data_IF_691658034564
#
_entry.id   IF_691658034564
#
_cell.length_a   1.000
_cell.length_b   1.000
_cell.length_c   1.000
_cell.angle_alpha   90.00
_cell.angle_beta   90.00
_cell.angle_gamma   90.00
#
_symmetry.space_group_name_H-M   'P 1'
#
loop_
_entity.id
_entity.type
_entity.pdbx_description
1 polymer ?
#
# COMPACT_ATOMS: atom_id res chain seq x y z
N UNK A 1 -12.90 -19.16 -25.73
CA UNK A 1 -13.99 -18.56 -25.22
C UNK A 1 -13.34 -17.09 -24.39
N UNK A 2 -14.66 -16.64 -24.32
CA UNK A 2 -13.99 -15.14 -23.70
C UNK A 2 -14.26 -14.94 -22.10
N UNK A 3 -12.84 -14.93 -21.87
CA UNK A 3 -12.69 -15.12 -20.28
C UNK A 3 -13.56 -13.92 -19.32
N UNK A 4 -14.16 -14.04 -18.89
CA UNK A 4 -15.28 -13.70 -17.86
C UNK A 4 -14.63 -13.23 -16.11
N UNK A 5 -13.34 -11.86 -15.59
CA UNK A 5 -12.66 -11.94 -14.72
C UNK A 5 -13.82 -11.83 -13.23
N UNK A 6 -15.00 -11.74 -13.54
CA UNK A 6 -15.91 -11.57 -12.75
C UNK A 6 -16.12 -12.37 -11.96
N UNK A 7 -16.56 -13.90 -11.90
CA UNK A 7 -16.17 -15.31 -10.97
C UNK A 7 -15.02 -15.16 -9.96
N UNK A 8 -14.16 -15.32 -10.50
CA UNK A 8 -12.67 -14.97 -9.99
C UNK A 8 -12.44 -13.93 -8.82
N UNK A 9 -13.07 -12.71 -9.62
CA UNK A 9 -13.01 -11.66 -8.04
C UNK A 9 -14.23 -11.64 -7.57
N UNK A 10 -15.35 -12.23 -7.57
CA UNK A 10 -16.22 -12.71 -6.82
C UNK A 10 -16.19 -13.91 -5.80
N UNK A 11 -15.05 -14.94 -6.43
CA UNK A 11 -14.69 -15.88 -5.09
C UNK A 11 -13.71 -15.33 -4.06
N UNK A 12 -12.79 -14.41 -4.79
CA UNK A 12 -12.01 -13.75 -3.87
C UNK A 12 -12.40 -12.85 -2.68
N UNK A 13 -13.89 -12.06 -3.58
CA UNK A 13 -14.09 -10.75 -2.57
C UNK A 13 -15.04 -11.64 -0.96
N UNK A 14 -15.62 -12.64 -1.71
CA UNK A 14 -16.37 -13.65 -1.18
C UNK A 14 -15.84 -14.18 0.00
N UNK A 15 -14.56 -14.36 0.24
CA UNK A 15 -13.96 -15.48 1.27
C UNK A 15 -13.10 -14.22 1.85
N UNK A 16 -13.02 -13.50 1.20
CA UNK A 16 -12.43 -12.02 2.43
C UNK A 16 -11.03 -12.33 3.08
N UNK A 17 -10.62 -13.11 2.16
CA UNK A 17 -9.42 -13.77 2.62
C UNK A 17 -8.04 -12.83 2.56
N UNK A 18 -8.37 -11.75 1.18
CA UNK A 18 -7.19 -11.09 0.60
C UNK A 18 -6.50 -12.13 -0.28
N UNK A 19 -5.35 -11.39 -0.58
CA UNK A 19 -4.15 -12.44 -1.35
C UNK A 19 -3.21 -12.69 -0.39
N UNK A 20 -3.54 -12.68 0.71
CA UNK A 20 -2.35 -13.50 1.59
C UNK A 20 -2.96 -14.86 2.29
N UNK A 21 -4.31 -14.56 2.45
CA UNK A 21 -5.37 -16.04 2.31
C UNK A 21 -5.33 -17.08 1.00
N UNK A 22 -5.25 -16.20 0.07
CA UNK A 22 -5.42 -16.87 -1.43
C UNK A 22 -3.45 -17.87 -1.51
N UNK A 23 -2.59 -16.90 -1.22
CA UNK A 23 -1.28 -17.59 -1.09
C UNK A 23 -1.53 -18.88 0.07
N UNK A 24 -1.71 -18.33 1.44
CA UNK A 24 -1.87 -19.65 2.52
C UNK A 24 -2.19 -20.88 2.42
N UNK A 25 -3.46 -20.75 1.19
CA UNK A 25 -4.29 -21.82 0.57
C UNK A 25 -3.48 -22.62 0.18
N UNK A 26 -1.91 -22.25 -0.57
CA UNK A 26 -1.02 -23.17 -1.32
C UNK A 26 -1.45 -22.65 -2.72
N UNK A 27 -1.47 -21.59 -3.17
CA UNK A 27 -2.36 -21.65 -4.75
C UNK A 27 -0.77 -22.17 -5.42
N UNK A 28 -0.98 -22.90 -6.69
CA UNK A 28 -0.40 -23.13 -7.83
C UNK A 28 -0.12 -22.22 -8.77
N UNK A 29 -1.42 -21.59 -9.45
CA UNK A 29 -1.28 -20.73 -10.19
C UNK A 29 -1.68 -19.74 -9.91
N UNK A 30 -0.97 -18.20 -10.18
CA UNK A 30 -1.40 -16.92 -9.82
C UNK A 30 -3.13 -16.81 -11.21
N UNK A 31 -4.22 -16.19 -10.54
CA UNK A 31 -5.55 -15.87 -10.78
C UNK A 31 -5.47 -15.04 -11.90
N UNK A 32 -5.92 -15.53 -12.96
CA UNK A 32 -6.23 -14.20 -14.20
C UNK A 32 -6.32 -13.08 -14.06
N UNK A 33 -7.39 -13.15 -12.89
CA UNK A 33 -6.99 -11.55 -13.01
C UNK A 33 -5.96 -10.44 -12.12
N UNK A 34 -5.22 -11.13 -11.94
CA UNK A 34 -3.57 -10.43 -11.16
C UNK A 34 -2.68 -10.66 -12.05
N UNK A 35 -2.98 -11.27 -13.35
CA UNK A 35 -1.50 -11.56 -14.47
C UNK A 35 -1.90 -10.05 -15.63
N UNK A 36 -0.98 -9.74 -15.71
CA UNK A 36 -0.72 -8.40 -16.66
C UNK A 36 -0.79 -8.81 -17.74
N UNK A 37 -0.88 -8.18 -18.94
CA UNK A 37 -0.88 -8.57 -20.42
C UNK A 37 0.46 -8.48 -21.05
N UNK A 38 0.78 -9.32 -21.60
CA UNK A 38 2.07 -9.61 -22.40
C UNK A 38 3.07 -8.24 -22.53
N UNK A 39 2.40 -7.56 -23.33
CA UNK A 39 2.42 -6.18 -23.79
C UNK A 39 3.15 -5.18 -23.17
N UNK A 40 2.47 -4.76 -21.80
CA UNK A 40 2.58 -3.97 -20.62
C UNK A 40 4.06 -4.21 -20.26
N UNK A 41 4.23 -5.46 -19.91
CA UNK A 41 5.46 -5.97 -19.44
C UNK A 41 7.07 -6.27 -20.33
N UNK A 42 6.20 -6.24 -21.65
CA UNK A 42 7.18 -6.02 -22.32
C UNK A 42 8.31 -4.77 -22.43
N UNK A 43 7.12 -3.83 -22.72
CA UNK A 43 7.03 -2.39 -22.43
C UNK A 43 8.28 -2.06 -21.21
N UNK A 44 8.00 -2.71 -19.72
CA UNK A 44 8.91 -2.57 -18.59
C UNK A 44 10.22 -3.11 -19.29
N UNK A 45 10.29 -4.26 -19.64
CA UNK A 45 11.14 -5.01 -19.80
C UNK A 45 12.21 -3.97 -20.97
N UNK A 46 11.85 -3.52 -21.69
CA UNK A 46 12.41 -2.86 -22.89
C UNK A 46 13.04 -1.30 -22.15
N UNK A 47 12.31 -0.58 -20.53
CA UNK A 47 13.17 0.51 -20.30
C UNK A 47 14.15 -0.27 -19.49
N UNK A 48 15.39 0.99 -20.49
CA UNK A 48 16.81 1.24 -19.92
C UNK A 48 16.82 1.15 -18.72
N UNK A 49 17.72 0.38 -17.67
CA UNK A 49 17.82 0.33 -16.49
C UNK A 49 18.42 1.71 -16.31
N UNK A 50 18.02 2.66 -15.68
CA UNK A 50 18.37 4.18 -15.59
C UNK A 50 19.43 4.09 -14.27
N UNK A 51 20.42 4.62 -14.65
CA UNK A 51 20.97 5.04 -13.53
C UNK A 51 20.86 6.10 -12.33
N UNK A 52 19.96 6.53 -12.62
CA UNK A 52 19.24 7.75 -11.64
C UNK A 52 19.18 7.47 -10.80
N UNK A 53 19.41 7.93 -9.25
CA UNK A 53 19.22 8.07 -8.05
C UNK A 53 17.99 8.72 -7.90
N UNK A 54 17.11 8.59 -7.29
CA UNK A 54 16.57 9.49 -6.54
C UNK A 54 16.72 10.67 -5.47
N UNK A 55 16.99 11.27 -5.48
CA UNK A 55 17.49 12.47 -4.71
C UNK A 55 17.13 12.07 -2.94
N UNK A 56 18.06 12.54 -2.16
CA UNK A 56 18.17 12.50 -0.82
C UNK A 56 18.02 13.48 -0.56
N UNK A 57 17.50 14.13 0.37
CA UNK A 57 16.96 15.38 1.66
C UNK A 57 17.18 15.01 3.03
N UNK A 58 18.88 15.85 3.27
CA UNK A 58 18.68 15.71 4.81
C UNK A 58 18.24 16.53 5.85
N UNK A 59 17.49 16.46 6.88
CA UNK A 59 17.29 17.65 7.63
C UNK A 59 17.95 17.29 8.82
N UNK A 60 18.91 16.96 8.68
CA UNK A 60 19.72 17.42 10.02
C UNK A 60 19.96 19.04 10.57
N UNK A 61 20.38 20.06 9.70
CA UNK A 61 20.02 21.09 10.26
C UNK A 61 19.02 22.29 10.03
N UNK A 62 17.81 21.59 10.48
CA UNK A 62 16.50 21.92 10.20
C UNK A 62 16.05 22.83 11.27
N UNK A 63 16.88 22.93 12.10
CA UNK A 63 16.46 23.64 13.25
C UNK A 63 16.72 24.87 13.31
N UNK A 64 18.59 24.94 12.09
CA UNK A 64 19.20 25.94 12.02
C UNK A 64 18.63 27.09 11.37
N UNK A 65 18.34 28.25 11.41
CA UNK A 65 17.48 28.95 10.55
C UNK A 65 18.06 28.89 9.11
N UNK A 66 19.92 29.36 9.02
CA UNK A 66 20.28 29.70 7.55
C UNK A 66 20.15 27.74 7.55
N UNK A 67 19.97 26.88 7.62
CA UNK A 67 19.79 25.09 7.39
C UNK A 67 18.40 25.04 7.10
N UNK A 68 17.86 25.76 7.74
CA UNK A 68 16.66 25.49 7.26
C UNK A 68 16.08 26.12 6.37
N UNK A 69 16.45 27.18 5.71
CA UNK A 69 16.52 27.90 4.45
C UNK A 69 16.70 26.95 3.19
N UNK A 70 18.39 26.32 3.30
CA UNK A 70 18.80 25.79 2.51
C UNK A 70 17.68 24.58 2.18
N UNK A 71 17.08 23.53 3.01
CA UNK A 71 16.41 22.71 3.05
C UNK A 71 15.51 22.97 2.55
N UNK A 72 14.66 23.98 2.88
CA UNK A 72 13.37 24.44 2.30
C UNK A 72 13.74 24.57 0.64
N UNK A 73 14.64 25.48 0.11
CA UNK A 73 15.29 25.61 -1.45
C UNK A 73 15.85 24.42 -1.94
N UNK A 74 16.13 23.13 -1.00
CA UNK A 74 16.49 22.07 -1.85
C UNK A 74 15.33 21.34 -2.13
N UNK A 75 14.02 20.91 -1.05
CA UNK A 75 12.61 20.76 -1.13
C UNK A 75 12.01 21.12 -2.00
N UNK A 76 11.97 22.38 -2.55
CA UNK A 76 11.44 22.91 -3.41
C UNK A 76 12.13 22.55 -4.74
N UNK A 77 13.55 22.88 -5.50
CA UNK A 77 13.95 22.01 -6.13
C UNK A 77 13.84 20.71 -6.76
N UNK A 78 13.87 19.97 -5.53
CA UNK A 78 14.01 18.50 -5.80
C UNK A 78 12.00 18.40 -5.82
N UNK A 79 11.11 18.70 -5.70
CA UNK A 79 9.44 18.83 -5.75
C UNK A 79 9.56 19.28 -7.13
N UNK A 80 10.12 20.31 -8.01
CA UNK A 80 10.30 21.00 -9.38
C UNK A 80 10.17 19.70 -10.13
N UNK A 81 11.48 19.19 -9.79
CA UNK A 81 12.42 18.69 -11.15
C UNK A 81 12.30 16.72 -11.21
N UNK A 82 12.05 16.45 -9.99
CA UNK A 82 11.34 15.02 -9.71
C UNK A 82 10.49 14.46 -9.27
N UNK A 83 9.71 15.49 -8.42
CA UNK A 83 8.20 14.87 -8.42
C UNK A 83 8.12 14.07 -7.15
N UNK A 84 9.85 13.28 -6.82
CA UNK A 84 9.66 12.37 -5.68
C UNK A 84 11.43 12.65 -5.09
N UNK A 85 11.27 12.39 -3.50
CA UNK A 85 12.60 12.23 -2.85
C UNK A 85 12.72 11.63 -2.09
N UNK A 86 13.77 11.03 -1.28
CA UNK A 86 13.65 10.14 -0.09
C UNK A 86 14.12 10.98 1.19
N UNK A 87 14.03 10.88 2.21
CA UNK A 87 14.47 12.04 3.45
C UNK A 87 15.31 11.49 4.40
N UNK A 88 16.56 11.10 4.96
CA UNK A 88 16.82 11.33 6.06
C UNK A 88 17.20 12.02 7.26
N UNK A 89 17.59 11.66 8.24
CA UNK A 89 17.29 12.62 9.66
C UNK A 89 16.60 13.40 10.06
N UNK A 90 15.13 13.09 9.85
CA UNK A 90 13.80 13.34 9.62
C UNK A 90 13.29 13.55 11.21
N UNK A 91 14.61 13.27 12.08
CA UNK A 91 14.28 13.34 13.63
C UNK A 91 12.64 11.96 14.56
N UNK A 92 11.93 11.37 13.41
CA UNK A 92 11.32 10.33 13.72
C UNK A 92 12.20 9.15 14.63
N UNK A 93 12.22 8.88 15.60
CA UNK A 93 12.88 7.38 15.78
C UNK A 93 12.68 6.63 14.96
N UNK A 94 14.03 5.83 14.95
CA UNK A 94 13.79 4.36 14.27
C UNK A 94 12.98 3.17 15.22
N UNK A 95 12.87 3.13 16.25
CA UNK A 95 11.64 2.36 16.87
C UNK A 95 10.81 2.26 16.53
N UNK A 96 10.16 3.84 16.28
CA UNK A 96 8.28 4.07 16.01
C UNK A 96 8.65 3.64 14.10
N UNK A 97 9.87 3.77 13.87
CA UNK A 97 9.40 3.11 12.19
C UNK A 97 9.58 1.47 12.61
N UNK A 98 10.43 0.74 13.09
CA UNK A 98 10.20 -0.27 13.32
C UNK A 98 9.07 -1.51 13.39
N UNK A 99 7.96 -0.23 14.85
CA UNK A 99 7.35 -0.64 15.68
C UNK A 99 5.83 -0.58 14.40
N UNK A 100 6.15 0.58 13.25
CA UNK A 100 4.72 0.33 12.12
C UNK A 100 4.94 -1.11 11.56
N UNK A 101 6.07 -1.27 10.61
CA UNK A 101 6.38 -2.69 10.30
C UNK A 101 5.78 -3.84 10.61
N UNK A 102 6.27 -3.81 12.30
CA UNK A 102 5.97 -5.03 12.48
C UNK A 102 4.61 -4.87 13.22
N UNK A 103 3.93 -4.37 13.39
CA UNK A 103 2.69 -4.15 13.59
C UNK A 103 1.69 -4.70 12.45
N UNK A 104 2.09 -4.16 11.65
CA UNK A 104 1.62 -4.08 9.67
C UNK A 104 1.57 -5.92 9.75
N UNK A 105 3.04 -6.21 9.97
CA UNK A 105 3.49 -8.02 9.67
C UNK A 105 2.35 -8.35 10.39
N UNK A 106 2.53 -8.13 12.30
CA UNK A 106 2.00 -8.99 12.36
C UNK A 106 0.44 -9.29 12.19
N UNK A 107 -0.78 -8.27 11.69
CA UNK A 107 -1.79 -7.84 11.37
C UNK A 107 -2.00 -8.69 10.65
N UNK A 108 -1.17 -8.82 9.33
CA UNK A 108 -1.20 -9.84 7.84
C UNK A 108 -1.05 -11.07 8.32
N UNK A 109 0.30 -11.38 9.35
CA UNK A 109 0.00 -12.89 9.45
C UNK A 109 -0.78 -13.31 10.72
N UNK A 110 -1.90 -12.61 11.15
CA UNK A 110 -3.28 -12.90 11.66
C UNK A 110 -4.00 -13.73 11.16
N UNK A 111 -4.78 -15.24 12.14
CA UNK A 111 -5.97 -15.61 11.12
C UNK A 111 -6.60 -15.17 10.81
N UNK A 112 -7.82 -15.48 9.29
CA UNK A 112 -8.16 -15.37 8.35
C UNK A 112 -9.73 -14.13 9.19
N UNK A 113 -9.87 -15.53 9.99
CA UNK A 113 -11.00 -15.13 10.64
C UNK A 113 -10.89 -13.47 11.35
N UNK A 114 -9.90 -13.02 12.17
CA UNK A 114 -9.78 -11.91 12.98
C UNK A 114 -9.19 -10.84 11.61
N UNK A 115 -9.21 -11.16 10.90
CA UNK A 115 -9.01 -10.21 9.56
C UNK A 115 -10.31 -9.61 8.74
N UNK A 116 -10.82 -10.75 8.84
CA UNK A 116 -12.54 -10.72 8.32
C UNK A 116 -12.98 -9.86 8.90
N UNK A 117 -13.22 -9.15 10.90
CA UNK A 117 -13.81 -8.39 11.20
C UNK A 117 -13.72 -7.22 10.33
N UNK A 118 -12.63 -6.75 9.91
CA UNK A 118 -11.91 -5.14 9.29
C UNK A 118 -11.91 -5.65 7.84
N UNK A 119 -12.79 -6.85 7.48
CA UNK A 119 -12.70 -6.67 5.89
C UNK A 119 -13.63 -5.87 5.28
N UNK A 120 -14.05 -4.63 4.27
CA UNK A 120 -14.70 -4.25 3.57
C UNK A 120 -13.87 -3.24 2.47
N UNK A 121 -14.96 -3.37 1.14
CA UNK A 121 -14.72 -3.03 -0.42
C UNK A 121 -15.16 -1.50 -0.63
N UNK A 122 -16.25 -0.80 0.84
CA UNK A 122 -16.87 0.41 0.69
C UNK A 122 -15.64 1.41 1.61
N UNK A 123 -15.32 1.92 0.69
CA UNK A 123 -14.17 3.18 1.33
C UNK A 123 -14.43 4.09 2.21
N UNK A 124 -16.05 3.87 2.71
CA UNK A 124 -16.78 4.80 3.83
C UNK A 124 -17.77 4.22 4.73
N UNK A 125 -17.62 3.08 4.78
CA UNK A 125 -18.02 1.97 5.82
C UNK A 125 -17.43 2.51 6.95
N UNK A 126 -16.18 2.69 7.21
CA UNK A 126 -15.53 2.79 8.49
C UNK A 126 -13.84 3.23 8.41
N UNK A 127 -13.28 3.74 9.40
CA UNK A 127 -12.10 4.54 9.19
C UNK A 127 -11.30 3.07 9.06
N UNK A 128 -11.29 2.29 9.84
CA UNK A 128 -10.22 1.24 9.99
C UNK A 128 -10.78 -0.18 9.49
N UNK A 129 -10.26 -0.70 8.34
CA UNK A 129 -10.46 -1.37 7.34
C UNK A 129 -9.71 -2.21 6.50
N UNK A 130 -10.05 -3.21 6.25
CA UNK A 130 -9.06 -4.04 5.26
C UNK A 130 -9.35 -4.93 3.84
N UNK A 131 -8.64 -4.83 2.39
CA UNK A 131 -8.93 -5.18 1.32
C UNK A 131 -8.25 -5.91 0.76
N UNK A 132 -8.77 -6.41 -0.21
CA UNK A 132 -7.27 -6.60 -1.61
C UNK A 132 -7.89 -5.70 -2.98
N UNK A 133 -8.30 -4.46 -2.63
CA UNK A 133 -8.09 -3.73 -4.20
C UNK A 133 -8.95 -4.29 -5.19
N UNK A 134 -10.00 -4.77 -4.86
CA UNK A 134 -10.71 -5.95 -5.99
C UNK A 134 -11.94 -4.68 -6.61
N UNK A 135 -12.34 -3.74 -5.92
CA UNK A 135 -13.36 -3.14 -6.38
C UNK A 135 -12.42 -1.73 -7.27
N UNK A 136 -11.50 -1.51 -7.31
CA UNK A 136 -10.77 -0.15 -8.42
C UNK A 136 -10.40 -0.41 -9.57
N UNK A 137 -11.12 -2.07 -9.72
CA UNK A 137 -11.21 -2.53 -11.14
C UNK A 137 -12.27 -2.88 -11.71
N UNK A 138 -13.44 -2.17 -11.28
CA UNK A 138 -14.43 -2.23 -11.63
C UNK A 138 -14.89 -2.33 -13.61
N UNK A 139 -13.52 -1.63 -13.95
CA UNK A 139 -13.80 -1.24 -15.57
C UNK A 139 -13.51 -2.49 -16.03
N UNK A 140 -13.87 -2.99 -16.89
CA UNK A 140 -13.22 -3.95 -17.94
C UNK A 140 -12.24 -3.64 -18.41
N UNK A 141 -11.47 -4.61 -18.62
CA UNK A 141 -10.01 -4.77 -18.46
C UNK A 141 -8.73 -4.61 -17.94
N UNK A 142 -9.21 -3.77 -16.88
CA UNK A 142 -8.41 -3.84 -15.46
C UNK A 142 -7.88 -4.64 -14.63
N UNK A 143 -6.66 -5.29 -14.10
CA UNK A 143 -6.48 -6.18 -13.11
C UNK A 143 -6.39 -6.18 -11.92
N UNK A 144 -6.94 -6.85 -11.15
CA UNK A 144 -5.80 -6.73 -9.74
C UNK A 144 -4.55 -6.37 -9.55
N UNK A 145 -4.51 -5.77 -8.05
CA UNK A 145 -2.80 -6.04 -8.24
C UNK A 145 -2.84 -7.11 -6.90
N UNK A 146 -1.74 -7.84 -7.24
CA UNK A 146 -1.39 -8.84 -6.03
C UNK A 146 -0.91 -7.92 -4.77
N UNK A 147 -1.83 -7.65 -3.71
CA UNK A 147 -1.74 -6.42 -2.80
C UNK A 147 -3.36 -6.79 -2.02
N UNK A 148 -3.18 -6.92 -0.62
CA UNK A 148 -3.96 -6.50 0.53
C UNK A 148 -3.44 -5.36 1.09
N UNK A 149 -3.93 -4.68 1.85
CA UNK A 149 -4.41 -3.46 2.38
C UNK A 149 -4.89 -3.42 3.64
N UNK A 150 -4.45 -2.92 4.68
CA UNK A 150 -5.19 -2.14 5.78
C UNK A 150 -5.41 -0.66 5.64
N UNK A 151 -6.01 -0.02 5.78
CA UNK A 151 -6.67 1.33 5.86
C UNK A 151 -6.90 1.48 7.42
N UNK A 152 -6.29 2.86 7.70
CA UNK A 152 -6.39 3.53 9.31
C UNK A 152 -7.02 5.07 9.14
N UNK A 153 -7.96 5.34 8.73
CA UNK A 153 -8.23 7.21 8.48
C UNK A 153 -8.95 7.18 8.88
N UNK A 154 -8.73 8.39 9.23
CA UNK A 154 -9.63 9.62 10.26
C UNK A 154 -10.49 10.14 8.88
N UNK A 155 -10.92 10.15 7.84
CA UNK A 155 -11.26 10.52 6.31
C UNK A 155 -12.99 10.57 6.72
N UNK A 156 -13.44 9.39 7.21
CA UNK A 156 -15.09 9.08 7.51
C UNK A 156 -15.47 10.41 8.55
N UNK A 157 -15.03 9.94 9.89
CA UNK A 157 -15.16 10.63 11.08
C UNK A 157 -14.42 11.83 12.07
N UNK A 158 -13.33 11.90 11.49
CA UNK A 158 -12.84 13.10 11.90
C UNK A 158 -11.47 12.29 13.13
N UNK A 159 -11.92 11.20 13.71
CA UNK A 159 -11.00 10.99 15.00
C UNK A 159 -11.12 8.83 14.84
N UNK A 160 -10.22 8.85 15.05
CA UNK A 160 -10.33 7.19 15.17
C UNK A 160 -10.66 6.59 16.73
N UNK A 161 -11.17 6.21 17.31
CA UNK A 161 -11.05 5.27 18.20
C UNK A 161 -9.93 4.32 18.74
N UNK A 162 -8.45 4.39 19.65
CA UNK A 162 -7.69 3.66 19.31
C UNK A 162 -8.61 1.94 19.79
N UNK A 163 -9.39 1.69 19.63
CA UNK A 163 -9.73 0.19 20.05
C UNK A 163 -10.35 -0.31 19.13
N UNK A 164 -10.98 0.46 17.48
CA UNK A 164 -10.76 0.54 16.49
C UNK A 164 -9.30 -0.37 15.44
N UNK A 165 -8.53 0.49 15.98
CA UNK A 165 -6.87 -0.62 15.37
C UNK A 165 -7.11 -1.43 16.07
N UNK A 166 -6.52 -2.37 15.01
CA UNK A 166 -6.35 -3.86 15.61
C UNK A 166 -5.05 -3.76 16.55
N UNK A 167 -5.41 -4.65 17.46
CA UNK A 167 -4.30 -4.27 18.64
C UNK A 167 -2.92 -4.53 18.53
N UNK A 168 -2.40 -5.50 17.20
CA UNK A 168 -1.14 -5.75 16.88
C UNK A 168 -0.36 -4.28 16.42
N UNK A 169 -1.01 -3.32 15.78
CA UNK A 169 -1.18 -2.48 15.18
C UNK A 169 -0.82 -1.09 16.50
N UNK A 170 -1.04 -0.92 17.57
CA UNK A 170 -1.27 -0.35 18.62
C UNK A 170 0.07 0.09 19.16
#
# INVERSE_FOLDING_TARGET
MDYDPSDEKKAIDDAKAGVKGLVDSGVVEIPRIFIRPPHELAEELNMCKSTLQVPVVDLSDIEVEDGRKKIVDEIREVSEKWGLFQVINHGIPSSVLEGMIDGTRKFHEQDVEVKKEYYSSDPTARQVRYDCNLHVNKTKGKIANWKDTLYISELVSGHIEPEEIPQVCR
#
